data_IF_452890380207
#
_entry.id   IF_452890380207
#
_cell.length_a   1.000
_cell.length_b   1.000
_cell.length_c   1.000
_cell.angle_alpha   90.00
_cell.angle_beta   90.00
_cell.angle_gamma   90.00
#
_symmetry.space_group_name_H-M   'P 1'
#
loop_
_entity.id
_entity.type
_entity.pdbx_description
1 polymer ?
#
# COMPACT_ATOMS: atom_id res chain seq x y z
N UNK A 1 24.90 41.72 24.82
CA UNK A 1 25.02 40.38 23.99
C UNK A 1 23.77 40.16 25.21
N UNK A 2 22.31 40.02 24.55
CA UNK A 2 21.24 39.23 25.45
C UNK A 2 21.81 37.62 24.58
N UNK A 3 21.96 37.00 25.64
CA UNK A 3 21.91 35.54 24.92
C UNK A 3 20.13 35.08 24.72
N UNK A 4 19.95 34.87 23.86
CA UNK A 4 18.34 34.70 23.86
C UNK A 4 18.50 32.56 23.45
N UNK A 5 18.01 32.76 25.12
CA UNK A 5 17.86 30.63 25.04
C UNK A 5 16.63 30.47 23.84
N UNK A 6 17.10 29.40 22.74
CA UNK A 6 16.45 28.53 22.14
C UNK A 6 15.67 28.30 23.18
N UNK A 7 13.80 27.88 23.46
CA UNK A 7 13.52 27.33 24.16
C UNK A 7 13.23 25.66 23.65
N UNK A 8 13.40 24.53 24.03
CA UNK A 8 13.40 23.39 23.50
C UNK A 8 12.03 23.33 22.86
N UNK A 9 12.35 23.27 21.11
CA UNK A 9 10.45 22.87 19.91
C UNK A 9 9.86 21.94 20.60
N UNK A 10 10.42 20.73 21.97
CA UNK A 10 9.51 19.64 22.29
C UNK A 10 8.12 20.99 23.40
N UNK A 11 8.42 21.68 24.03
CA UNK A 11 7.84 22.48 25.20
C UNK A 11 6.57 22.87 23.89
N UNK A 12 6.95 23.58 22.96
CA UNK A 12 5.88 24.44 22.13
C UNK A 12 4.91 23.13 21.77
N UNK A 13 5.75 22.30 21.26
CA UNK A 13 4.71 21.51 20.59
C UNK A 13 4.05 20.21 21.96
N UNK A 14 4.25 20.57 23.00
CA UNK A 14 3.22 20.00 24.33
C UNK A 14 1.85 20.42 24.08
N UNK A 15 1.86 21.98 24.22
CA UNK A 15 0.93 23.05 24.43
C UNK A 15 0.17 22.75 22.50
N UNK A 16 0.57 22.37 21.84
CA UNK A 16 -0.17 22.29 20.22
C UNK A 16 -1.23 21.85 20.03
N UNK A 17 -1.55 20.36 20.84
CA UNK A 17 -2.57 19.88 20.74
C UNK A 17 -3.69 20.09 22.02
N UNK A 18 -3.48 20.98 22.78
CA UNK A 18 -4.62 21.18 23.38
C UNK A 18 -5.97 22.31 23.12
N UNK A 19 -7.17 21.69 23.55
CA UNK A 19 -7.97 22.12 22.65
C UNK A 19 -8.30 21.93 20.79
N UNK A 20 -6.97 20.84 20.51
CA UNK A 20 -7.66 20.56 19.23
C UNK A 20 -8.32 19.63 19.30
N UNK A 21 -8.61 18.65 17.99
CA UNK A 21 -9.12 17.38 17.48
C UNK A 21 -7.97 16.59 16.78
N UNK A 22 -7.83 15.51 16.66
CA UNK A 22 -6.72 14.68 15.90
C UNK A 22 -7.23 13.70 15.44
N UNK A 23 -7.55 14.16 13.84
CA UNK A 23 -8.19 12.94 12.58
C UNK A 23 -7.47 11.72 12.70
N UNK A 24 -7.95 10.62 12.59
CA UNK A 24 -7.43 9.37 12.11
C UNK A 24 -8.13 9.21 11.21
N UNK A 25 -7.41 9.30 9.97
CA UNK A 25 -8.09 8.77 8.55
C UNK A 25 -7.35 7.78 7.71
N UNK A 26 -8.44 6.40 7.80
CA UNK A 26 -8.46 5.03 7.58
C UNK A 26 -8.94 5.02 6.09
N UNK A 27 -7.71 4.89 5.32
CA UNK A 27 -7.61 4.22 3.65
C UNK A 27 -8.31 3.13 3.49
N UNK A 28 -9.33 2.67 4.56
CA UNK A 28 -10.25 1.19 3.98
C UNK A 28 -11.35 1.78 4.64
N UNK A 29 -12.69 0.48 4.15
CA UNK A 29 -13.78 0.49 4.69
C UNK A 29 -14.38 0.33 6.18
N UNK A 30 -15.06 0.58 6.82
CA UNK A 30 -15.20 0.09 8.42
C UNK A 30 -15.26 -1.23 8.18
N UNK A 31 -14.75 -1.78 9.34
CA UNK A 31 -14.78 -3.13 9.88
C UNK A 31 -13.84 -3.87 9.44
N UNK A 32 -13.33 -3.58 8.65
CA UNK A 32 -12.00 -4.77 7.84
C UNK A 32 -10.40 -4.14 9.39
N UNK A 33 -9.51 -5.16 9.26
CA UNK A 33 -8.30 -5.48 9.61
C UNK A 33 -7.65 -4.18 10.07
N UNK A 34 -7.63 -3.34 8.73
CA UNK A 34 -7.04 -1.93 9.17
C UNK A 34 -7.78 -1.37 10.03
N UNK A 35 -9.44 -1.13 9.92
CA UNK A 35 -9.79 -0.45 10.40
C UNK A 35 -10.40 -0.70 11.89
N UNK A 36 -10.05 -1.93 12.50
CA UNK A 36 -9.93 -2.29 13.85
C UNK A 36 -8.80 -2.37 14.28
N UNK A 37 -7.38 -2.31 13.20
CA UNK A 37 -6.15 -1.90 13.96
C UNK A 37 -6.12 0.07 14.63
N UNK A 38 -6.88 0.57 13.20
CA UNK A 38 -6.30 2.15 13.66
C UNK A 38 -7.46 2.48 14.60
N UNK A 39 -8.71 1.49 14.95
CA UNK A 39 -9.61 2.08 16.20
C UNK A 39 -8.84 1.73 17.18
N UNK A 40 -8.47 0.47 17.68
CA UNK A 40 -7.30 -0.11 18.66
C UNK A 40 -6.61 1.14 18.95
N UNK A 41 -5.39 1.72 17.68
CA UNK A 41 -4.43 2.55 18.08
C UNK A 41 -5.35 3.61 19.03
N UNK A 42 -6.19 4.41 18.27
CA UNK A 42 -6.69 5.61 18.14
C UNK A 42 -7.54 5.41 19.65
N UNK A 43 -8.01 4.95 20.40
CA UNK A 43 -8.87 5.12 21.25
C UNK A 43 -7.74 4.89 22.03
N UNK A 44 -6.41 4.92 22.57
CA UNK A 44 -5.74 5.03 23.40
C UNK A 44 -4.46 5.87 23.25
N UNK A 45 -4.74 6.37 21.57
CA UNK A 45 -3.31 7.52 21.23
C UNK A 45 -3.74 8.75 22.23
N UNK A 46 -4.34 9.72 22.31
CA UNK A 46 -5.37 10.89 22.56
C UNK A 46 -4.87 10.72 24.36
N UNK A 47 -4.77 9.67 25.04
CA UNK A 47 -4.29 9.75 26.57
C UNK A 47 -2.90 10.05 27.00
N UNK A 48 -2.06 9.70 25.34
CA UNK A 48 -0.78 9.46 25.31
C UNK A 48 -0.13 11.17 24.60
N UNK A 49 -1.10 11.46 24.04
CA UNK A 49 -0.53 12.98 23.55
C UNK A 49 -0.61 13.93 24.11
N UNK A 50 0.73 14.91 24.70
CA UNK A 50 0.32 16.01 25.42
C UNK A 50 -0.65 16.80 25.28
N UNK A 51 -1.78 17.72 26.01
CA UNK A 51 -3.06 18.36 25.84
C UNK A 51 -3.50 17.38 25.54
N UNK A 52 -3.96 16.20 25.45
CA UNK A 52 -5.19 15.33 25.77
C UNK A 52 -6.16 15.35 24.59
N UNK A 53 -6.19 15.55 23.12
CA UNK A 53 -6.60 16.28 21.97
C UNK A 53 -8.07 15.01 21.75
N UNK A 54 -9.09 15.49 21.68
CA UNK A 54 -9.94 14.36 20.77
C UNK A 54 -9.40 13.70 19.93
N UNK A 55 -9.66 12.20 19.49
CA UNK A 55 -9.51 11.28 18.35
C UNK A 55 -10.69 10.98 17.69
N UNK A 56 -10.85 11.72 16.62
CA UNK A 56 -11.67 11.57 15.48
C UNK A 56 -11.18 10.59 14.47
N UNK A 57 -12.39 9.44 14.24
CA UNK A 57 -11.66 8.35 13.73
C UNK A 57 -12.38 8.48 12.22
N UNK A 58 -12.28 9.00 10.99
CA UNK A 58 -12.62 9.17 9.96
C UNK A 58 -12.39 7.48 8.53
N UNK A 59 -13.25 7.42 8.32
CA UNK A 59 -12.96 5.78 7.00
C UNK A 59 -12.77 6.83 5.91
N UNK A 60 -11.93 6.98 5.06
CA UNK A 60 -11.70 7.16 3.11
C UNK A 60 -11.48 6.00 2.58
N UNK A 61 -12.60 5.33 2.49
CA UNK A 61 -12.35 4.45 1.61
C UNK A 61 -11.61 4.19 0.45
N UNK A 62 -10.68 3.23 0.11
CA UNK A 62 -9.66 3.02 -1.04
C UNK A 62 -8.17 3.05 -0.72
N UNK A 63 -7.44 2.05 -0.81
CA UNK A 63 -5.90 2.38 -0.30
C UNK A 63 -5.55 3.52 -1.20
N UNK A 64 -5.52 3.33 -2.43
CA UNK A 64 -5.01 4.14 -3.37
C UNK A 64 -5.21 5.75 -3.50
N UNK A 65 -6.85 5.78 -2.97
CA UNK A 65 -7.70 6.96 -3.17
C UNK A 65 -7.02 7.61 -1.77
N UNK A 66 -7.31 7.19 -0.38
CA UNK A 66 -6.67 7.55 0.89
C UNK A 66 -5.32 8.29 0.78
N UNK A 67 -4.57 6.91 0.07
CA UNK A 67 -2.42 7.57 -0.14
C UNK A 67 -3.01 8.82 -0.57
N UNK A 68 -3.58 8.82 -2.13
CA UNK A 68 -3.75 10.36 -2.78
C UNK A 68 -3.87 11.42 -1.83
N UNK A 69 -4.92 11.53 -0.97
CA UNK A 69 -5.88 12.22 -0.49
C UNK A 69 -4.42 13.37 0.79
N UNK A 70 -3.97 11.72 1.45
CA UNK A 70 -3.02 12.18 2.24
C UNK A 70 -1.88 13.26 1.73
N UNK A 71 -1.63 12.53 0.64
CA UNK A 71 -0.17 13.37 0.33
C UNK A 71 -0.65 15.01 -0.58
N UNK A 72 -1.88 14.96 -0.93
CA UNK A 72 -2.23 16.07 -1.59
C UNK A 72 -3.51 16.93 -1.32
N UNK A 73 -3.75 16.80 -0.38
CA UNK A 73 -5.56 17.50 0.29
C UNK A 73 -4.95 18.01 1.75
N UNK A 74 -4.26 16.85 2.40
CA UNK A 74 -4.46 16.73 3.82
C UNK A 74 -3.30 17.84 4.26
N UNK A 75 -3.68 18.59 5.06
CA UNK A 75 -2.77 19.72 4.95
C UNK A 75 -1.49 18.93 6.65
N UNK A 76 -0.69 19.33 5.88
CA UNK A 76 0.57 19.06 6.77
C UNK A 76 1.00 19.53 8.28
N UNK A 77 -0.32 20.04 9.27
CA UNK A 77 -0.27 20.32 10.03
C UNK A 77 -0.25 19.89 11.35
N UNK A 78 -0.29 18.22 11.24
CA UNK A 78 -0.43 16.96 12.22
C UNK A 78 -1.66 17.22 12.97
N UNK A 79 -2.01 17.32 12.15
CA UNK A 79 -3.78 17.04 13.20
C UNK A 79 -4.67 15.66 12.18
N UNK A 80 -3.88 15.45 11.54
CA UNK A 80 -4.66 14.18 10.66
C UNK A 80 -3.39 13.18 10.56
N UNK A 81 -3.28 12.10 10.74
CA UNK A 81 -2.91 10.90 10.63
C UNK A 81 -3.55 9.58 9.78
N UNK A 82 -3.15 9.54 8.84
CA UNK A 82 -2.98 8.51 7.51
C UNK A 82 -3.31 7.53 8.30
N UNK A 83 -4.08 5.94 8.12
CA UNK A 83 -3.43 4.49 8.78
C UNK A 83 -4.05 4.04 7.06
N UNK A 84 -3.13 2.83 6.77
CA UNK A 84 -2.82 2.39 5.41
C UNK A 84 -2.89 0.89 6.22
N UNK A 85 -2.68 -0.25 4.93
CA UNK A 85 -2.55 -1.38 4.57
C UNK A 85 -1.07 -1.93 3.90
N UNK A 86 -0.09 -2.12 4.84
CA UNK A 86 1.08 -2.24 3.96
C UNK A 86 0.82 -2.59 2.09
N UNK A 87 0.51 -4.14 2.02
CA UNK A 87 0.31 -4.67 0.92
C UNK A 87 -0.51 -3.65 -0.07
N UNK A 88 -2.01 -3.51 0.22
CA UNK A 88 -2.81 -2.70 -0.88
C UNK A 88 -2.56 -1.22 -1.09
N UNK A 89 -1.31 -0.39 -0.36
CA UNK A 89 -0.54 1.07 -0.81
C UNK A 89 0.63 0.93 -1.14
N UNK A 90 1.49 -0.09 -0.76
CA UNK A 90 2.62 -0.10 -1.72
C UNK A 90 2.48 -0.97 -3.14
N UNK A 91 1.47 -2.22 -2.93
CA UNK A 91 1.32 -2.97 -4.20
C UNK A 91 1.29 -2.03 -5.49
N UNK A 92 0.31 -0.99 -5.58
CA UNK A 92 0.13 -0.19 -6.34
C UNK A 92 1.58 0.56 -7.21
N UNK A 93 1.93 1.04 -5.76
CA UNK A 93 3.48 1.98 -5.92
C UNK A 93 4.42 0.93 -7.10
N UNK A 94 4.62 -0.30 -6.80
CA UNK A 94 5.44 -1.27 -7.42
C UNK A 94 4.85 -1.09 -8.34
N UNK A 95 4.07 -2.23 -9.04
CA UNK A 95 3.20 -2.24 -9.74
C UNK A 95 2.91 -1.16 -10.94
N UNK A 96 3.71 0.46 -10.54
CA UNK A 96 3.33 1.80 -11.22
C UNK A 96 1.39 1.63 -12.09
N UNK A 97 0.91 1.38 -10.87
CA UNK A 97 -0.31 1.38 -11.27
C UNK A 97 -0.87 2.84 -11.34
N UNK A 98 -1.40 3.01 -12.40
CA UNK A 98 -2.20 4.88 -12.70
C UNK A 98 -3.33 5.51 -11.55
N UNK A 99 -3.53 4.89 -10.56
CA UNK A 99 -3.87 4.52 -9.67
C UNK A 99 -3.27 5.64 -8.22
N UNK A 100 -2.01 5.70 -8.78
CA UNK A 100 -0.82 6.06 -7.78
C UNK A 100 -0.59 7.42 -8.36
N UNK A 101 -0.45 8.32 -7.25
CA UNK A 101 -0.13 9.88 -7.41
C UNK A 101 0.64 10.42 -5.68
N UNK A 102 0.75 9.16 -5.32
CA UNK A 102 1.49 9.82 -3.93
C UNK A 102 2.79 9.14 -4.17
N UNK A 103 4.25 9.75 -3.64
CA UNK A 103 5.44 9.00 -2.79
C UNK A 103 5.46 8.98 -1.94
N UNK A 104 5.63 7.17 -1.23
CA UNK A 104 6.18 7.06 -0.09
C UNK A 104 7.30 7.39 1.03
N UNK A 105 8.20 7.75 -0.13
CA UNK A 105 9.51 8.39 0.26
C UNK A 105 9.34 9.96 1.17
N UNK A 106 8.40 10.26 0.95
CA UNK A 106 8.12 11.83 0.84
C UNK A 106 7.39 11.90 2.37
N UNK A 107 6.54 10.76 2.97
CA UNK A 107 5.66 10.59 3.65
C UNK A 107 6.54 10.72 5.20
N UNK A 108 6.05 11.08 6.38
CA UNK A 108 6.46 11.11 7.59
C UNK A 108 5.26 9.97 8.38
N UNK A 109 6.10 8.74 8.81
CA UNK A 109 5.76 7.48 9.26
C UNK A 109 5.53 7.81 11.10
N UNK A 110 4.63 7.18 11.09
CA UNK A 110 4.22 7.47 13.41
C UNK A 110 4.90 5.94 13.58
N UNK A 111 4.26 5.17 12.51
CA UNK A 111 4.75 4.30 12.81
C UNK A 111 3.99 2.59 12.61
N UNK A 112 4.35 1.46 13.18
CA UNK A 112 3.14 0.48 12.44
C UNK A 112 3.06 -0.83 13.26
N UNK A 113 1.34 -1.42 13.29
CA UNK A 113 1.49 -2.66 13.71
C UNK A 113 1.48 -3.49 12.57
N UNK A 114 2.47 -4.53 12.80
CA UNK A 114 2.77 -5.71 12.32
C UNK A 114 1.98 -6.56 13.00
N UNK A 115 1.10 -7.71 12.19
CA UNK A 115 0.09 -9.01 12.67
C UNK A 115 0.84 -10.39 12.52
N UNK A 116 2.15 -10.03 11.95
CA UNK A 116 2.27 -11.69 11.32
C UNK A 116 2.40 -11.76 10.24
N UNK A 117 3.06 -12.80 9.31
CA UNK A 117 2.92 -13.50 8.41
C UNK A 117 1.63 -14.14 7.87
N UNK A 118 1.13 -14.36 7.13
CA UNK A 118 -0.36 -14.65 6.88
C UNK A 118 -0.27 -15.85 6.74
N UNK A 119 -1.05 -17.11 7.49
CA UNK A 119 -1.77 -17.61 7.15
C UNK A 119 -2.48 -18.32 6.27
N UNK A 120 -2.60 -19.08 5.77
CA UNK A 120 -4.31 -19.83 4.80
C UNK A 120 -5.13 -20.70 5.07
N UNK A 121 -5.84 -20.46 5.10
CA UNK A 121 -7.10 -21.43 5.72
C UNK A 121 -8.15 -21.38 4.73
N UNK A 122 -8.02 -23.49 4.65
CA UNK A 122 -8.86 -24.20 3.76
C UNK A 122 -10.03 -24.55 4.24
N UNK A 123 -11.13 -25.04 3.83
CA UNK A 123 -11.74 -26.30 4.40
C UNK A 123 -11.65 -27.29 4.22
N UNK A 124 -11.55 -27.81 5.36
CA UNK A 124 -11.48 -29.68 5.16
C UNK A 124 -11.64 -30.25 3.90
N UNK A 125 -13.06 -30.35 3.65
CA UNK A 125 -13.80 -30.94 2.42
C UNK A 125 -13.15 -30.46 1.53
N UNK A 126 -12.65 -29.37 1.24
CA UNK A 126 -11.94 -28.56 -0.14
C UNK A 126 -10.67 -29.21 -0.28
N UNK A 127 -9.91 -29.79 0.45
CA UNK A 127 -8.31 -30.29 0.45
C UNK A 127 -8.56 -31.17 -0.87
N UNK A 128 -9.06 -31.93 -1.08
CA UNK A 128 -8.82 -32.91 -2.24
C UNK A 128 -9.37 -32.26 -3.42
N UNK A 129 -9.78 -31.11 -3.56
CA UNK A 129 -9.54 -30.26 -4.81
C UNK A 129 -8.66 -29.52 -5.05
N UNK A 130 -7.76 -29.13 -3.95
CA UNK A 130 -6.56 -28.24 -3.90
C UNK A 130 -6.19 -28.45 -5.23
N UNK A 131 -5.45 -29.52 -5.49
CA UNK A 131 -4.41 -29.83 -6.78
C UNK A 131 -5.04 -30.60 -8.07
N UNK A 132 -6.57 -30.94 -7.30
CA UNK A 132 -7.43 -31.37 -8.69
C UNK A 132 -7.91 -30.46 -9.94
N UNK A 133 -7.38 -30.58 -10.75
CA UNK A 133 -8.15 -29.58 -12.19
C UNK A 133 -9.36 -30.23 -12.37
N UNK A 134 -9.84 -31.36 -12.25
CA UNK A 134 -10.93 -32.13 -12.95
C UNK A 134 -12.06 -31.82 -11.72
N UNK A 135 -12.03 -31.15 -10.62
CA UNK A 135 -12.97 -31.25 -9.49
C UNK A 135 -13.11 -29.48 -9.40
N UNK A 136 -13.82 -28.94 -9.02
CA UNK A 136 -14.56 -27.56 -8.76
C UNK A 136 -13.45 -27.04 -8.35
N UNK A 137 -12.94 -25.68 -8.53
CA UNK A 137 -11.87 -24.70 -8.08
C UNK A 137 -12.18 -24.10 -6.63
N UNK A 138 -10.94 -24.19 -6.36
CA UNK A 138 -11.57 -23.49 -4.42
C UNK A 138 -11.77 -22.60 -4.49
N UNK A 139 -12.50 -21.97 -4.02
CA UNK A 139 -13.01 -20.58 -4.02
C UNK A 139 -12.63 -19.79 -2.72
N UNK A 140 -11.44 -18.75 -3.54
CA UNK A 140 -10.45 -17.63 -2.65
C UNK A 140 -11.16 -16.20 -2.54
N UNK A 141 -11.79 -16.13 -1.35
CA UNK A 141 -12.38 -14.50 -0.75
C UNK A 141 -11.17 -13.86 -1.30
N UNK A 142 -11.72 -12.90 -1.54
CA UNK A 142 -10.41 -11.56 -1.74
C UNK A 142 -11.29 -10.25 -1.74
N UNK A 143 -10.84 -9.73 -0.91
CA UNK A 143 -11.33 -8.03 -1.23
C UNK A 143 -10.70 -6.88 -2.78
N UNK A 144 -9.78 -7.24 -3.04
CA UNK A 144 -8.87 -6.41 -4.29
C UNK A 144 -7.30 -7.36 -4.88
N UNK A 145 -7.33 -8.90 -4.55
CA UNK A 145 -6.23 -9.29 -4.77
C UNK A 145 -5.09 -8.35 -4.34
N UNK A 146 -4.79 -7.79 -4.05
CA UNK A 146 -3.72 -7.14 -3.79
C UNK A 146 -2.84 -7.01 -2.42
N UNK A 147 -3.64 -8.16 -1.22
CA UNK A 147 -3.23 -8.20 0.31
C UNK A 147 -2.03 -9.41 -0.01
N UNK A 148 -1.29 -9.17 1.06
CA UNK A 148 -0.63 -10.53 1.19
C UNK A 148 -1.14 -12.15 1.39
N UNK A 149 -2.00 -11.92 1.79
CA UNK A 149 -2.95 -13.49 1.71
C UNK A 149 -3.30 -13.49 0.31
N UNK A 150 -3.51 -13.01 -0.75
CA UNK A 150 -3.75 -12.82 -1.92
C UNK A 150 -2.90 -13.48 -2.91
N UNK A 151 -1.96 -12.96 -2.87
CA UNK A 151 -0.31 -13.62 -3.22
C UNK A 151 0.16 -14.72 -2.67
N UNK A 152 0.13 -14.91 -2.09
CA UNK A 152 0.27 -16.36 -1.53
C UNK A 152 -0.44 -17.27 -2.12
N UNK A 153 -2.24 -17.51 -1.89
CA UNK A 153 -3.00 -18.00 -3.11
C UNK A 153 -2.61 -17.86 -4.26
N UNK A 154 -2.61 -16.41 -5.18
CA UNK A 154 -2.00 -16.37 -6.63
C UNK A 154 -0.76 -17.13 -7.08
N UNK A 155 0.10 -17.54 -5.90
CA UNK A 155 1.74 -17.85 -6.27
C UNK A 155 1.15 -19.80 -5.88
N UNK A 156 0.27 -20.07 -5.05
CA UNK A 156 0.09 -21.52 -5.14
C UNK A 156 -0.41 -21.72 -6.56
N UNK A 157 -1.94 -21.14 -6.89
CA UNK A 157 -2.03 -21.74 -8.45
C UNK A 157 -1.23 -21.41 -9.35
N UNK A 158 -0.43 -20.39 -9.72
CA UNK A 158 0.30 -20.52 -10.65
C UNK A 158 2.07 -21.32 -10.47
N UNK A 159 2.18 -21.83 -9.57
CA UNK A 159 3.47 -22.62 -9.33
C UNK A 159 3.25 -24.36 -8.23
N UNK A 160 2.33 -24.10 -7.52
CA UNK A 160 2.36 -25.25 -6.82
C UNK A 160 0.90 -26.00 -7.45
N UNK A 161 0.56 -25.56 -8.37
CA UNK A 161 -0.65 -26.05 -9.31
C UNK A 161 -2.17 -26.00 -7.81
N UNK A 162 -2.16 -25.24 -7.60
CA UNK A 162 -3.61 -24.62 -6.63
C UNK A 162 -4.58 -24.55 -7.65
N UNK A 163 -5.73 -25.65 -7.67
CA UNK A 163 -6.84 -24.93 -8.66
C UNK A 163 -8.09 -24.09 -7.65
N UNK A 164 -7.83 -22.87 -7.81
CA UNK A 164 -8.00 -21.82 -6.84
C UNK A 164 -9.17 -20.91 -8.41
N UNK A 165 -10.12 -20.56 -7.71
CA UNK A 165 -10.71 -19.48 -7.92
C UNK A 165 -11.01 -18.32 -7.13
N UNK A 166 -10.72 -17.55 -7.88
CA UNK A 166 -10.53 -16.06 -7.04
C UNK A 166 -12.39 -15.28 -6.93
N UNK A 167 -12.66 -15.05 -5.65
CA UNK A 167 -14.10 -14.97 -5.54
C UNK A 167 -13.76 -13.35 -4.81
N UNK A 168 -14.05 -12.15 -5.74
CA UNK A 168 -13.92 -10.93 -5.78
C UNK A 168 -14.93 -10.26 -5.24
N UNK A 169 -14.58 -8.48 -4.66
CA UNK A 169 -15.31 -7.72 -4.57
C UNK A 169 -16.13 -7.29 -2.76
N UNK A 170 -15.18 -8.26 -2.29
CA UNK A 170 -15.35 -8.43 -0.57
C UNK A 170 -15.52 -7.19 0.31
N UNK A 171 -15.81 -5.90 0.49
CA UNK A 171 -16.02 -5.08 1.29
C UNK A 171 -14.57 -4.52 2.14
N UNK A 172 -14.83 -5.77 2.99
CA UNK A 172 -13.13 -5.94 3.97
C UNK A 172 -13.05 -7.17 4.56
N UNK A 173 -11.92 -7.43 5.18
CA UNK A 173 -12.14 -8.94 6.39
C UNK A 173 -12.88 -9.35 6.59
N UNK A 174 -13.62 -8.63 7.14
CA UNK A 174 -15.03 -9.29 8.37
C UNK A 174 -16.15 -10.01 6.81
N UNK A 175 -16.57 -9.30 5.87
CA UNK A 175 -16.88 -9.80 4.74
C UNK A 175 -16.87 -11.48 4.37
N UNK A 176 -15.45 -11.78 3.81
CA UNK A 176 -15.02 -13.00 3.95
C UNK A 176 -15.01 -13.53 4.50
N UNK A 177 -14.71 -13.13 5.96
CA UNK A 177 -14.72 -14.27 7.05
C UNK A 177 -16.42 -14.97 7.44
N UNK A 178 -17.41 -14.04 7.11
CA UNK A 178 -18.28 -14.47 7.24
C UNK A 178 -19.02 -15.50 5.88
N UNK A 179 -18.67 -15.08 4.85
CA UNK A 179 -18.54 -15.77 3.51
C UNK A 179 -18.57 -17.05 3.89
N UNK A 180 -17.30 -17.07 4.60
CA UNK A 180 -16.53 -18.71 4.70
C UNK A 180 -16.82 -19.08 5.63
N UNK A 181 -17.90 -18.58 6.78
CA UNK A 181 -18.56 -19.15 7.80
C UNK A 181 -19.62 -19.97 7.02
N UNK A 182 -20.49 -19.06 6.21
CA UNK A 182 -21.48 -19.34 5.39
C UNK A 182 -21.37 -20.46 4.44
N UNK A 183 -20.20 -21.01 4.27
CA UNK A 183 -20.00 -21.87 2.94
C UNK A 183 -19.75 -21.52 1.22
N UNK A 184 -20.08 -20.31 1.34
CA UNK A 184 -20.10 -19.35 -0.06
C UNK A 184 -18.91 -19.17 -0.49
N UNK A 185 -17.30 -18.95 -0.10
CA UNK A 185 -15.89 -19.41 0.16
C UNK A 185 -15.60 -20.72 0.31
N UNK A 186 -14.10 -21.24 0.23
CA UNK A 186 -13.68 -22.29 0.63
C UNK A 186 -12.31 -22.22 1.28
N UNK A 187 -11.33 -20.63 1.29
CA UNK A 187 -10.43 -20.00 1.56
C UNK A 187 -10.04 -19.04 1.47
N UNK A 188 -9.62 -18.89 2.51
CA UNK A 188 -9.01 -17.35 2.91
C UNK A 188 -7.73 -17.42 3.62
N UNK A 189 -7.06 -16.14 3.71
CA UNK A 189 -5.71 -15.98 4.62
C UNK A 189 -6.16 -14.88 5.51
N UNK A 190 -4.93 -14.97 6.94
CA UNK A 190 -5.05 -13.73 7.64
C UNK A 190 -3.80 -14.08 8.44
N UNK A 191 -3.53 -12.73 8.39
CA UNK A 191 -2.29 -12.57 9.90
C UNK A 191 -2.48 -12.64 11.10
N UNK A 192 -3.75 -12.11 11.77
CA UNK A 192 -3.97 -11.98 13.08
C UNK A 192 -4.91 -13.04 13.72
N UNK A 193 -4.04 -13.35 15.06
CA UNK A 193 -3.82 -14.62 15.19
C UNK A 193 -5.43 -14.61 16.44
N UNK A 194 -5.85 -14.00 16.51
CA UNK A 194 -7.47 -14.11 16.90
C UNK A 194 -8.06 -14.59 16.30
N UNK A 195 -8.14 -14.55 15.05
CA UNK A 195 -8.80 -14.94 13.70
C UNK A 195 -8.30 -16.30 13.20
N UNK A 196 -7.14 -16.36 13.71
CA UNK A 196 -6.52 -17.72 13.07
C UNK A 196 -7.17 -18.55 14.15
N UNK A 197 -6.76 -18.19 15.16
CA UNK A 197 -7.76 -19.40 16.24
C UNK A 197 -9.18 -19.51 16.28
N UNK A 198 -10.02 -18.56 16.02
CA UNK A 198 -11.21 -18.42 15.85
C UNK A 198 -11.66 -19.76 14.60
N UNK A 199 -11.35 -19.77 13.54
CA UNK A 199 -11.30 -20.56 12.66
C UNK A 199 -10.55 -22.15 12.51
N UNK A 200 -9.36 -22.48 13.29
CA UNK A 200 -8.66 -23.27 13.12
C UNK A 200 -9.44 -24.20 14.95
N UNK A 201 -9.76 -23.08 15.60
CA UNK A 201 -9.47 -24.31 16.99
C UNK A 201 -11.41 -24.04 17.16
N UNK A 202 -12.19 -23.04 16.41
CA UNK A 202 -13.97 -23.40 16.82
C UNK A 202 -14.33 -23.60 15.19
N UNK A 203 -13.88 -23.17 14.17
CA UNK A 203 -15.06 -23.62 13.42
C UNK A 203 -14.57 -24.52 11.56
N UNK A 204 -13.36 -25.16 12.42
CA UNK A 204 -12.96 -26.26 11.81
C UNK A 204 -12.38 -26.03 10.02
N UNK A 205 -11.47 -25.08 10.33
CA UNK A 205 -10.65 -24.62 9.00
C UNK A 205 -9.50 -25.23 9.53
N UNK A 206 -8.95 -25.73 8.53
CA UNK A 206 -7.46 -26.24 8.15
C UNK A 206 -6.48 -25.33 8.12
N UNK A 207 -5.08 -25.02 8.44
CA UNK A 207 -3.69 -24.52 8.02
C UNK A 207 -3.16 -24.65 6.84
N UNK A 208 -3.49 -24.15 5.72
CA UNK A 208 -2.51 -24.74 4.58
C UNK A 208 -1.36 -24.76 4.16
N UNK A 209 -0.56 -23.27 4.42
CA UNK A 209 0.39 -22.73 4.56
C UNK A 209 0.60 -21.87 5.29
N UNK A 210 1.73 -21.62 5.90
CA UNK A 210 1.86 -19.77 6.48
C UNK A 210 3.15 -19.20 5.46
N UNK A 211 2.87 -18.30 5.30
CA UNK A 211 4.00 -17.40 4.85
C UNK A 211 5.17 -17.49 5.00
N UNK A 212 5.66 -17.15 5.81
CA UNK A 212 7.06 -17.33 6.56
C UNK A 212 6.93 -17.90 7.93
N UNK A 213 8.05 -18.59 8.40
CA UNK A 213 8.02 -19.20 9.46
C UNK A 213 7.42 -18.80 10.71
N UNK A 214 7.15 -18.82 11.37
CA UNK A 214 5.83 -18.60 12.68
C UNK A 214 6.04 -19.83 13.59
N UNK A 215 6.38 -19.29 15.21
CA UNK A 215 6.80 -20.17 16.08
C UNK A 215 4.97 -20.79 16.59
N UNK A 216 3.57 -19.97 16.34
CA UNK A 216 2.46 -20.66 16.56
C UNK A 216 1.88 -21.63 15.73
N UNK A 217 2.51 -21.45 14.22
CA UNK A 217 2.45 -22.66 13.11
C UNK A 217 3.32 -23.37 12.70
N UNK A 218 4.40 -24.18 13.73
CA UNK A 218 5.61 -24.55 13.11
C UNK A 218 5.63 -26.23 12.72
N UNK A 219 4.24 -26.83 12.89
CA UNK A 219 3.78 -27.72 12.21
C UNK A 219 3.05 -27.48 10.68
N UNK A 220 3.23 -26.05 10.20
CA UNK A 220 2.27 -26.31 9.46
C UNK A 220 3.48 -26.00 8.42
N UNK A 221 3.44 -26.31 6.62
CA UNK A 221 4.16 -26.36 5.85
C UNK A 221 4.61 -24.56 5.32
N UNK A 222 5.76 -24.10 5.33
CA UNK A 222 6.09 -22.55 5.15
C UNK A 222 6.29 -22.61 3.52
N UNK A 223 5.65 -21.58 2.46
CA UNK A 223 5.21 -21.04 1.24
C UNK A 223 6.10 -20.78 0.58
N UNK A 224 7.12 -19.88 1.38
CA UNK A 224 8.52 -19.65 1.03
C UNK A 224 9.15 -20.87 0.39
N UNK A 225 9.56 -21.68 1.21
CA UNK A 225 10.45 -23.17 1.20
C UNK A 225 9.30 -23.41 0.61
N UNK A 226 8.20 -23.81 -0.11
CA UNK A 226 7.85 -24.55 -1.20
C UNK A 226 7.90 -23.95 -2.22
N UNK A 227 7.73 -22.50 -2.50
CA UNK A 227 8.72 -21.42 -3.58
C UNK A 227 10.08 -22.04 -4.16
N UNK A 228 10.67 -22.37 -2.85
CA UNK A 228 12.58 -22.48 -3.26
C UNK A 228 12.61 -23.52 -3.73
N UNK A 229 11.57 -24.68 -3.07
CA UNK A 229 12.03 -26.15 -3.99
C UNK A 229 11.33 -25.57 -5.05
N UNK A 230 10.59 -25.68 -5.20
CA UNK A 230 9.72 -25.62 -7.06
C UNK A 230 11.08 -24.60 -7.77
N UNK A 231 11.81 -24.13 -7.27
CA UNK A 231 13.21 -23.19 -8.05
C UNK A 231 12.79 -22.08 -8.86
N UNK A 232 12.08 -20.82 -8.22
CA UNK A 232 11.46 -19.92 -8.88
C UNK A 232 12.51 -19.30 -9.22
N UNK A 233 12.79 -18.83 -10.78
CA UNK A 233 13.69 -17.50 -11.00
C UNK A 233 13.28 -16.70 -10.58
N UNK A 234 14.97 -15.73 -10.55
CA UNK A 234 15.21 -14.23 -9.75
C UNK A 234 14.16 -13.33 -9.81
N UNK A 235 13.56 -13.14 -10.77
CA UNK A 235 12.28 -12.35 -11.60
C UNK A 235 11.08 -12.70 -11.05
N UNK A 236 10.68 -14.02 -10.89
CA UNK A 236 9.60 -14.66 -10.13
C UNK A 236 9.62 -14.10 -8.65
N UNK A 237 10.64 -14.28 -8.58
CA UNK A 237 11.01 -13.89 -6.82
C UNK A 237 11.11 -12.84 -6.77
N UNK A 238 11.41 -11.59 -7.52
CA UNK A 238 11.19 -10.25 -7.74
C UNK A 238 9.40 -10.01 -7.49
N UNK A 239 8.85 -10.60 -8.30
CA UNK A 239 7.75 -11.17 -8.70
C UNK A 239 6.49 -10.89 -7.43
N UNK A 240 7.45 -12.19 -6.32
CA UNK A 240 6.44 -12.34 -5.72
C UNK A 240 6.92 -11.39 -3.87
N UNK A 241 8.02 -11.02 -3.94
CA UNK A 241 8.19 -9.94 -2.97
C UNK A 241 7.28 -8.60 -3.45
N UNK A 242 7.47 -8.14 -4.84
CA UNK A 242 6.58 -7.13 -5.05
C UNK A 242 5.28 -7.49 -4.56
N UNK A 243 4.50 -8.27 -4.98
CA UNK A 243 3.18 -8.62 -4.57
C UNK A 243 2.78 -8.58 -2.81
N UNK A 244 3.66 -9.15 -2.08
CA UNK A 244 3.23 -9.61 -0.78
C UNK A 244 4.40 -7.99 -0.14
N UNK A 245 5.18 -7.43 -0.75
CA UNK A 245 5.34 -6.30 -0.01
C UNK A 245 5.83 -6.95 1.25
N UNK A 246 5.81 -5.83 2.33
CA UNK A 246 6.68 -5.95 3.82
C UNK A 246 6.06 -6.55 4.90
N UNK A 247 5.38 -7.06 5.44
CA UNK A 247 4.66 -7.62 6.58
C UNK A 247 4.95 -6.86 7.61
N UNK A 248 6.06 -6.48 7.85
CA UNK A 248 6.59 -5.94 9.04
C UNK A 248 5.60 -4.56 9.30
N UNK A 249 5.24 -3.92 8.03
CA UNK A 249 4.43 -2.83 7.89
C UNK A 249 3.15 -3.09 7.42
N UNK A 250 2.14 -4.24 7.88
CA UNK A 250 1.11 -4.62 7.52
C UNK A 250 -0.30 -2.93 8.06
N UNK A 251 0.06 -2.77 9.02
CA UNK A 251 -0.57 -1.22 9.57
C UNK A 251 0.07 -0.41 9.93
N UNK A 252 0.65 0.33 9.10
CA UNK A 252 0.87 1.65 8.82
C UNK A 252 0.42 3.10 9.12
N UNK A 253 0.77 4.30 9.98
CA UNK A 253 0.36 5.30 10.72
C UNK A 253 1.27 6.48 10.45
N UNK A 254 0.85 7.11 8.89
CA UNK A 254 1.86 8.14 8.24
C UNK A 254 0.79 9.48 8.56
N UNK A 255 1.97 10.67 8.20
CA UNK A 255 1.70 11.82 8.15
C UNK A 255 2.04 12.51 6.67
N UNK A 256 1.46 13.51 6.20
CA UNK A 256 1.30 14.03 5.06
C UNK A 256 3.04 14.57 4.79
N UNK A 257 3.65 14.61 4.27
CA UNK A 257 4.96 15.36 3.25
C UNK A 257 4.89 16.57 3.98
N UNK A 258 6.15 17.30 4.36
CA UNK A 258 5.87 18.30 4.86
C UNK A 258 5.29 18.68 6.60
N UNK A 259 5.11 17.68 6.70
CA UNK A 259 4.71 18.28 8.51
C UNK A 259 5.37 18.45 9.58
N UNK A 260 5.47 19.14 10.08
CA UNK A 260 6.73 19.92 10.84
C UNK A 260 7.39 19.11 12.35
N UNK A 261 8.68 19.23 12.30
CA UNK A 261 8.76 18.43 13.30
C UNK A 261 8.19 18.01 14.91
N UNK A 262 7.50 19.30 15.48
CA UNK A 262 7.02 19.23 16.69
C UNK A 262 5.59 18.41 16.85
N UNK A 263 4.84 18.29 15.75
CA UNK A 263 3.88 17.68 15.46
C UNK A 263 4.60 16.40 15.54
N UNK A 264 4.88 16.13 14.23
CA UNK A 264 5.98 14.44 14.35
C UNK A 264 6.41 13.80 15.33
N UNK A 265 7.12 14.55 16.16
CA UNK A 265 7.93 14.11 17.25
C UNK A 265 6.97 13.82 18.34
N UNK A 266 5.92 14.19 18.47
CA UNK A 266 4.90 14.73 19.68
C UNK A 266 4.18 13.13 19.11
N UNK A 267 3.74 13.04 18.03
CA UNK A 267 3.15 11.61 17.83
C UNK A 267 3.88 10.18 17.39
N UNK A 268 4.84 10.41 17.46
CA UNK A 268 5.98 9.14 17.31
C UNK A 268 6.91 8.76 18.58
N UNK A 269 6.55 9.67 19.73
CA UNK A 269 6.33 10.07 21.18
C UNK A 269 5.05 8.99 21.82
N UNK A 270 3.90 9.43 21.27
CA UNK A 270 2.90 9.00 21.65
C UNK A 270 2.14 7.85 21.21
N UNK A 271 2.67 7.54 19.83
CA UNK A 271 2.66 5.70 19.56
C UNK A 271 3.60 5.26 20.54
N UNK A 272 4.24 5.29 20.45
CA UNK A 272 5.77 4.59 21.26
C UNK A 272 5.18 4.40 22.38
N UNK A 273 4.40 5.22 23.25
CA UNK A 273 3.82 5.08 24.83
C UNK A 273 2.38 4.35 24.47
N UNK A 274 1.49 4.59 23.47
CA UNK A 274 0.52 3.79 23.61
C UNK A 274 0.53 2.59 23.22
N UNK A 275 1.73 2.41 22.68
CA UNK A 275 1.82 0.47 22.05
C UNK A 275 2.88 -0.40 23.40
N UNK A 276 3.00 0.93 24.09
CA UNK A 276 3.50 0.15 25.59
C UNK A 276 2.49 0.25 26.54
N UNK A 277 1.31 1.15 26.47
CA UNK A 277 0.26 0.99 27.83
C UNK A 277 -0.23 -0.51 27.78
N UNK A 278 0.03 -0.77 29.42
CA UNK A 278 -0.41 -1.98 29.96
C UNK A 278 -2.11 -2.41 29.25
N UNK A 279 -2.94 -1.44 29.34
CA UNK A 279 -4.48 -1.29 28.86
C UNK A 279 -4.27 -1.73 27.44
N UNK A 280 -3.76 -0.70 26.55
CA UNK A 280 -3.31 -1.23 25.35
C UNK A 280 -3.20 -2.74 24.83
N UNK A 281 -2.17 -2.71 25.28
CA UNK A 281 -1.61 -4.30 25.60
C UNK A 281 -2.53 -5.21 25.90
N UNK A 282 -3.80 -5.75 26.60
CA UNK A 282 -4.36 -6.30 27.12
C UNK A 282 -5.66 -6.22 26.25
N UNK A 283 -6.13 -5.00 25.45
CA UNK A 283 -7.02 -5.03 24.22
C UNK A 283 -6.23 -5.37 22.55
N UNK A 284 -5.09 -5.29 22.52
CA UNK A 284 -4.22 -5.95 21.37
C UNK A 284 -4.39 -7.54 21.71
N UNK A 285 -3.67 -7.49 22.56
CA UNK A 285 -4.26 -9.43 22.58
C UNK A 285 -5.13 -9.94 22.51
N UNK A 286 -6.26 -9.11 23.20
CA UNK A 286 -7.64 -9.65 23.02
C UNK A 286 -8.25 -10.14 21.30
N UNK A 287 -8.09 -8.67 20.82
CA UNK A 287 -8.24 -8.28 19.43
C UNK A 287 -7.77 -8.98 18.24
N UNK A 288 -6.12 -8.98 18.63
CA UNK A 288 -5.26 -9.05 17.50
C UNK A 288 -4.62 -10.55 17.84
N UNK A 289 -4.22 -10.57 19.16
CA UNK A 289 -3.25 -11.99 19.26
C UNK A 289 -2.17 -11.16 20.37
N UNK A 290 -1.40 -12.16 20.42
CA UNK A 290 -0.53 -11.93 21.38
C UNK A 290 1.06 -12.47 20.18
N UNK A 291 0.55 -12.41 19.05
CA UNK A 291 1.91 -12.28 17.94
C UNK A 291 2.34 -10.66 16.99
N UNK A 292 1.63 -9.70 17.53
CA UNK A 292 1.68 -8.22 16.77
C UNK A 292 2.62 -7.92 17.46
N UNK A 293 3.52 -6.99 16.80
CA UNK A 293 4.54 -6.56 16.56
C UNK A 293 4.60 -4.46 16.72
N UNK A 294 4.40 -3.85 17.62
CA UNK A 294 4.48 -2.60 17.28
C UNK A 294 6.14 -2.45 16.55
N UNK A 295 6.29 -0.97 15.66
CA UNK A 295 7.29 -0.74 14.70
C UNK A 295 7.35 0.88 14.98
N UNK A 296 8.36 1.04 15.11
CA UNK A 296 8.82 2.93 15.15
C UNK A 296 8.46 3.66 14.36
N UNK A 297 8.42 4.84 13.66
CA UNK A 297 8.19 5.05 12.70
C UNK A 297 9.52 5.22 12.29
N UNK A 298 10.66 5.42 12.26
CA UNK A 298 11.99 5.36 11.50
C UNK A 298 12.12 3.98 10.77
N UNK A 299 12.04 2.86 11.86
CA UNK A 299 12.04 1.61 11.43
C UNK A 299 10.83 1.31 10.15
N UNK A 300 9.79 1.81 10.17
CA UNK A 300 8.49 1.68 9.53
C UNK A 300 8.93 2.22 8.11
N UNK A 301 9.56 3.66 7.78
CA UNK A 301 10.36 4.56 6.90
C UNK A 301 11.18 3.44 5.98
N UNK A 302 12.21 3.59 6.75
CA UNK A 302 13.30 2.78 6.46
C UNK A 302 12.43 0.78 5.67
N UNK A 303 11.65 0.44 6.31
CA UNK A 303 10.93 -1.29 6.06
C UNK A 303 10.54 -0.88 4.04
N UNK A 304 9.61 0.46 4.29
CA UNK A 304 8.73 0.95 3.22
C UNK A 304 9.81 1.27 2.04
N UNK A 305 10.62 2.34 2.45
CA UNK A 305 11.56 2.87 1.68
C UNK A 305 12.62 1.48 0.87
N UNK A 306 13.16 0.39 1.49
CA UNK A 306 13.41 -0.71 1.17
C UNK A 306 12.59 -1.60 0.59
N UNK A 307 10.82 -2.23 0.82
CA UNK A 307 10.69 -2.53 -0.01
C UNK A 307 10.54 -2.01 -1.30
N UNK A 308 10.30 -0.41 -1.15
CA UNK A 308 9.81 0.02 -2.79
C UNK A 308 11.50 0.39 -3.87
N UNK A 309 12.14 0.09 -3.43
CA UNK A 309 13.79 0.09 -3.68
C UNK A 309 14.21 -1.06 -4.49
N UNK A 310 13.80 -2.58 -3.74
CA UNK A 310 14.17 -3.68 -4.12
C UNK A 310 13.46 -4.11 -5.08
N UNK A 311 12.91 -3.30 -6.30
CA UNK A 311 12.30 -4.39 -6.78
C UNK A 311 11.27 -3.04 -7.99
N UNK A 312 12.25 -3.74 -9.14
CA UNK A 312 12.20 -2.67 -10.70
C UNK A 312 11.60 -3.86 -11.32
N UNK A 313 11.92 -5.14 -11.11
CA UNK A 313 12.01 -6.29 -12.24
C UNK A 313 10.51 -7.29 -12.04
N UNK A 314 9.41 -7.18 -11.24
CA UNK A 314 8.51 -8.26 -11.07
C UNK A 314 7.36 -7.70 -11.65
N UNK A 315 7.03 -7.03 -12.61
CA UNK A 315 5.61 -6.22 -12.97
C UNK A 315 5.07 -7.14 -13.88
N UNK A 316 5.90 -7.44 -15.07
CA UNK A 316 5.38 -8.27 -16.24
C UNK A 316 5.31 -9.86 -15.88
N UNK A 317 5.70 -10.30 -14.75
CA UNK A 317 5.38 -11.69 -14.18
C UNK A 317 4.24 -11.36 -13.26
N UNK A 318 4.17 -10.11 -12.53
CA UNK A 318 2.61 -9.96 -12.13
C UNK A 318 1.28 -9.93 -12.94
N UNK A 319 1.55 -9.39 -13.99
CA UNK A 319 0.74 -8.66 -15.11
C UNK A 319 0.27 -10.39 -15.67
N UNK A 320 1.24 -10.83 -16.09
CA UNK A 320 0.71 -12.15 -16.63
C UNK A 320 0.31 -12.83 -15.80
N UNK A 321 0.83 -13.04 -14.36
CA UNK A 321 -0.05 -13.90 -13.17
C UNK A 321 -1.45 -13.77 -13.16
N UNK A 322 -2.29 -12.25 -13.38
CA UNK A 322 -3.28 -12.08 -12.92
C UNK A 322 -3.96 -12.01 -14.42
N UNK A 323 -3.51 -12.00 -15.29
CA UNK A 323 -4.31 -12.14 -16.88
C UNK A 323 -4.46 -14.09 -16.56
N UNK A 324 -3.54 -14.98 -16.17
CA UNK A 324 -3.81 -16.28 -16.24
C UNK A 324 -4.82 -16.84 -15.36
N UNK A 325 -4.75 -16.05 -14.33
CA UNK A 325 -5.86 -15.64 -12.94
C UNK A 325 -6.97 -15.24 -13.33
N UNK A 326 -7.18 -14.22 -14.53
CA UNK A 326 -8.61 -13.57 -14.57
C UNK A 326 -8.67 -12.51 -13.75
N UNK A 327 -7.77 -12.39 -13.03
CA UNK A 327 -8.00 -11.04 -11.89
C UNK A 327 -7.65 -9.32 -12.41
N UNK A 328 -8.26 -8.63 -11.84
CA UNK A 328 -8.38 -7.06 -12.59
C UNK A 328 -6.78 -6.83 -13.25
N UNK A 329 -7.05 -6.28 -14.40
CA UNK A 329 -5.78 -6.17 -15.15
C UNK A 329 -4.91 -4.57 -14.36
N UNK A 330 -3.32 -4.54 -13.77
CA UNK A 330 -2.75 -3.61 -13.78
C UNK A 330 -3.10 -2.83 -14.54
N UNK A 331 -3.99 -1.97 -14.67
CA UNK A 331 -4.03 -0.23 -15.59
C UNK A 331 -2.37 0.54 -15.41
N UNK A 332 -1.28 -0.37 -15.33
CA UNK A 332 -0.23 0.79 -15.13
C UNK A 332 -0.16 1.71 -16.29
N UNK A 333 0.36 2.83 -15.49
CA UNK A 333 0.63 4.14 -16.44
C UNK A 333 1.62 3.89 -17.23
N UNK A 334 1.35 2.72 -18.13
CA UNK A 334 2.19 3.30 -19.67
C UNK A 334 2.31 4.02 -19.48
N UNK A 335 3.20 5.61 -19.51
CA UNK A 335 3.62 6.40 -20.16
C UNK A 335 4.19 5.51 -21.12
N UNK A 336 3.92 6.27 -22.23
CA UNK A 336 4.59 6.09 -23.67
C UNK A 336 6.21 6.05 -23.30
N UNK A 337 6.89 5.00 -22.90
CA UNK A 337 8.21 5.41 -23.46
C UNK A 337 8.56 6.23 -24.12
N UNK A 338 9.58 7.15 -23.94
CA UNK A 338 9.50 8.63 -24.35
C UNK A 338 9.70 8.87 -25.97
N UNK A 339 8.93 9.10 -26.51
CA UNK A 339 8.44 9.04 -27.90
C UNK A 339 8.86 9.98 -28.59
N UNK A 340 9.41 9.54 -29.84
CA UNK A 340 10.27 10.08 -30.82
C UNK A 340 8.71 11.40 -31.71
N UNK A 341 8.86 12.05 -31.37
CA UNK A 341 8.01 13.21 -32.12
C UNK A 341 8.28 14.21 -32.52
N UNK A 342 7.92 14.59 -34.22
CA UNK A 342 7.86 15.99 -34.47
C UNK A 342 6.83 17.00 -33.77
N UNK A 343 7.04 18.09 -33.44
CA UNK A 343 6.13 18.74 -32.83
C UNK A 343 5.31 19.59 -34.44
N UNK A 344 4.33 19.34 -34.30
CA UNK A 344 3.01 19.75 -35.07
C UNK A 344 3.47 21.35 -34.63
N UNK A 345 2.32 21.50 -33.38
CA UNK A 345 2.86 23.11 -32.95
C UNK A 345 2.52 23.04 -31.52
N UNK A 346 3.49 24.05 -31.06
CA UNK A 346 3.52 24.45 -29.68
C UNK A 346 2.79 25.62 -29.47
N UNK A 347 1.81 25.42 -28.53
CA UNK A 347 0.74 26.67 -28.33
C UNK A 347 0.75 27.15 -26.99
N UNK A 348 0.47 28.39 -26.40
CA UNK A 348 0.36 29.28 -25.13
C UNK A 348 1.53 29.10 -24.60
N UNK A 349 2.68 29.48 -25.18
CA UNK A 349 4.41 29.18 -24.64
C UNK A 349 4.89 28.32 -24.23
N UNK A 350 4.42 27.23 -25.04
CA UNK A 350 4.55 26.07 -24.75
C UNK A 350 4.15 25.01 -23.63
N UNK A 351 3.21 25.45 -23.48
CA UNK A 351 1.91 25.16 -22.16
C UNK A 351 1.26 23.65 -23.25
N UNK A 352 0.82 23.79 -24.52
CA UNK A 352 0.63 22.82 -25.17
C UNK A 352 1.28 22.66 -26.34
N UNK A 353 1.40 21.19 -26.33
CA UNK A 353 2.48 20.30 -27.77
C UNK A 353 1.09 19.92 -28.17
N UNK A 354 1.25 19.85 -29.70
CA UNK A 354 0.51 19.15 -30.81
C UNK A 354 1.39 18.37 -31.32
N UNK A 355 1.08 16.99 -31.87
CA UNK A 355 2.22 16.23 -32.29
C UNK A 355 0.93 14.93 -32.49
N UNK A 356 1.57 14.43 -34.13
CA UNK A 356 0.96 12.75 -34.25
C UNK A 356 1.64 11.79 -33.11
N UNK A 357 0.92 10.92 -33.26
CA UNK A 357 1.73 9.82 -32.66
C UNK A 357 0.57 8.41 -32.94
N UNK A 358 1.50 7.74 -33.92
CA UNK A 358 0.60 6.30 -34.43
C UNK A 358 -0.61 6.88 -35.25
N UNK A 359 -0.60 7.74 -35.88
CA UNK A 359 -1.75 8.25 -36.70
C UNK A 359 -2.68 9.24 -36.42
N UNK A 360 -2.75 9.09 -35.10
CA UNK A 360 -3.12 10.16 -34.03
C UNK A 360 -2.68 11.17 -33.45
N UNK A 361 -4.04 12.69 -34.16
CA UNK A 361 -3.19 14.13 -33.42
C UNK A 361 -3.09 13.86 -32.08
N UNK A 362 -2.63 14.04 -31.20
CA UNK A 362 -2.25 14.38 -29.92
C UNK A 362 -1.80 15.99 -29.84
N UNK A 363 -2.57 16.39 -28.24
CA UNK A 363 -2.90 17.61 -27.59
C UNK A 363 -2.22 17.14 -25.94
N UNK A 364 -1.22 17.57 -25.69
CA UNK A 364 -0.80 17.41 -24.36
C UNK A 364 -0.34 18.54 -23.75
N UNK A 365 -0.64 18.94 -22.36
CA UNK A 365 -0.04 20.02 -21.37
C UNK A 365 1.12 19.83 -20.87
N UNK A 366 1.54 21.06 -20.73
CA UNK A 366 2.89 20.87 -20.48
C UNK A 366 2.86 21.73 -19.01
N UNK A 367 3.44 20.96 -17.80
CA UNK A 367 3.43 21.90 -16.72
C UNK A 367 4.74 22.54 -16.39
N UNK A 368 5.07 24.06 -15.87
CA UNK A 368 6.38 24.13 -15.58
C UNK A 368 6.58 23.94 -14.12
N UNK A 369 5.98 23.38 -13.67
CA UNK A 369 6.74 23.08 -12.26
C UNK A 369 6.69 21.62 -11.99
N UNK A 370 5.87 20.60 -13.02
CA UNK A 370 5.93 19.10 -13.25
C UNK A 370 6.30 18.62 -14.23
N UNK A 371 6.62 18.81 -15.30
CA UNK A 371 7.44 18.47 -16.56
C UNK A 371 8.73 19.06 -16.36
N UNK A 372 9.93 17.96 -16.62
CA UNK A 372 11.15 17.98 -16.93
C UNK A 372 11.44 18.54 -18.26
N UNK A 373 11.97 19.53 -18.27
CA UNK A 373 12.43 19.65 -19.91
C UNK A 373 13.51 20.06 -20.31
N UNK A 374 14.08 19.33 -21.30
CA UNK A 374 15.79 19.83 -21.80
C UNK A 374 16.03 20.19 -23.13
N UNK A 375 16.44 21.23 -23.75
CA UNK A 375 16.53 21.20 -24.63
C UNK A 375 18.08 21.81 -24.99
N UNK A 376 18.95 20.89 -25.93
CA UNK A 376 20.18 20.83 -26.14
C UNK A 376 21.01 20.92 -24.80
N UNK A 377 20.69 19.51 -24.21
CA UNK A 377 21.18 18.86 -23.05
C UNK A 377 20.81 19.78 -21.43
N UNK A 378 20.14 20.96 -21.54
CA UNK A 378 20.60 21.89 -20.58
C UNK A 378 18.77 21.89 -20.03
N UNK A 379 18.50 22.08 -19.07
CA UNK A 379 17.09 22.43 -18.31
C UNK A 379 17.01 23.61 -18.34
N UNK A 380 15.04 23.40 -19.43
CA UNK A 380 15.13 24.87 -19.90
C UNK A 380 13.94 25.00 -19.58
N UNK A 381 13.24 26.08 -19.69
CA UNK A 381 12.02 26.61 -19.56
C UNK A 381 11.04 26.03 -20.82
N UNK A 382 9.63 25.36 -20.59
CA UNK A 382 8.68 25.18 -21.43
C UNK A 382 8.66 26.06 -22.97
N UNK A 383 8.53 27.55 -22.95
CA UNK A 383 8.80 28.40 -23.69
C UNK A 383 10.19 27.98 -24.87
N UNK A 384 11.20 27.44 -23.90
CA UNK A 384 12.30 26.94 -24.95
C UNK A 384 11.69 25.77 -26.50
N UNK A 385 10.72 25.32 -25.43
CA UNK A 385 10.54 24.26 -27.40
C UNK A 385 9.69 24.92 -28.04
N UNK A 386 9.97 24.64 -29.26
CA UNK A 386 9.33 25.46 -30.45
C UNK A 386 8.41 24.65 -31.14
N UNK A 387 7.93 24.94 -32.22
CA UNK A 387 7.19 24.25 -33.35
C UNK A 387 8.41 23.50 -34.04
N UNK A 388 8.21 22.26 -34.46
CA UNK A 388 8.94 21.74 -35.77
C UNK A 388 10.05 20.66 -35.00
N UNK A 389 10.55 21.27 -33.78
CA UNK A 389 11.29 20.47 -32.83
C UNK A 389 11.03 18.88 -32.91
N UNK A 390 11.82 18.06 -32.93
CA UNK A 390 11.85 16.55 -33.20
C UNK A 390 11.93 16.28 -31.71
N UNK A 391 11.41 15.91 -30.81
CA UNK A 391 11.22 15.80 -29.40
C UNK A 391 10.80 14.64 -28.74
N UNK A 392 11.54 13.67 -28.11
CA UNK A 392 11.42 12.83 -27.27
C UNK A 392 10.39 13.47 -26.20
N UNK A 393 8.82 12.45 -26.05
CA UNK A 393 8.02 13.38 -25.24
C UNK A 393 7.65 12.10 -24.75
N UNK A 394 8.05 12.05 -23.32
CA UNK A 394 6.72 11.03 -22.23
C UNK A 394 5.58 11.80 -21.81
N UNK A 395 4.41 11.17 -21.69
CA UNK A 395 3.30 11.80 -21.25
C UNK A 395 2.89 10.97 -20.27
N UNK A 396 1.37 11.52 -19.86
CA UNK A 396 0.52 10.82 -18.50
C UNK A 396 -0.76 11.60 -19.11
N UNK A 397 -1.87 10.75 -18.24
CA UNK A 397 -3.04 10.74 -18.38
C UNK A 397 -3.54 11.35 -16.72
N UNK A 398 -3.93 13.18 -16.90
CA UNK A 398 -4.41 13.53 -15.83
C UNK A 398 -5.62 14.45 -15.76
N UNK A 399 -6.38 13.70 -15.08
CA UNK A 399 -7.95 13.59 -15.39
C UNK A 399 -8.64 13.77 -16.43
N UNK A 400 -9.06 14.50 -17.32
CA UNK A 400 -9.67 14.14 -18.78
C UNK A 400 -8.69 14.88 -19.88
N UNK A 401 -6.94 14.83 -19.27
CA UNK A 401 -6.23 15.83 -20.34
C UNK A 401 -5.17 14.40 -20.74
N UNK A 402 -4.01 15.25 -21.50
CA UNK A 402 -2.73 14.09 -21.57
C UNK A 402 -1.58 15.68 -21.02
N UNK A 403 -0.96 15.30 -19.83
CA UNK A 403 0.47 16.42 -19.80
C UNK A 403 1.39 15.69 -19.43
N UNK A 404 2.41 16.24 -19.72
CA UNK A 404 4.03 15.74 -20.33
C UNK A 404 4.64 15.52 -19.30
N UNK A 405 5.34 14.46 -18.86
CA UNK A 405 6.62 14.58 -17.50
C UNK A 405 7.91 14.59 -17.78
N UNK A 406 8.02 14.26 -19.00
CA UNK A 406 9.15 14.68 -19.89
C UNK A 406 9.68 15.01 -21.09
N UNK A 407 10.55 16.12 -21.74
CA UNK A 407 10.41 16.45 -23.06
C UNK A 407 12.04 16.79 -22.88
N UNK A 408 12.31 15.81 -24.11
CA UNK A 408 13.77 16.32 -24.33
C UNK A 408 13.90 16.71 -26.17
N UNK A 409 14.53 17.63 -26.36
CA UNK A 409 14.65 18.62 -27.22
C UNK A 409 16.26 18.62 -27.72
N UNK A 410 16.63 18.16 -28.76
CA UNK A 410 17.92 18.42 -29.60
C UNK A 410 18.48 19.94 -28.95
#
# INVERSE_FOLDING_TARGET
MTVLAAAPEFAVAADFYDGKTLTVMIASRPGGGTDTTARLVARYLGNHIPGKPQVLVRNKPLQAAGANDLQHQVRPDGLTVGVFAGGGTLGPVLRKSSAVRYDLKEWVYVGSIDRGPSVQLIRKSALERLTNPKLPPIAHGSVSTDRTQDSVAAFGAIYLGWNLKFVLGYPNSNAIYLAYGRGEIDMFGSGTDKILDRFTKQEGATPLVVEKSRADYSGVPVFEDLLKKKGLTKEQWAAYRQWTGSNAIDKFFALPPKTPAGPRDVLRASFKATTADPMFKKDANNILGDGYVPVDGEKTRDLIVDAIEQNPAGVEVVKAMRAKLGLPQIKAETAPDMVKVKLDEVQREGRVLVFKNEGKNLKIGVSGSRTEITVGGKISPRSAVKTGMTCEVGWTKRGDRLEARKIVCP
#
